data_IF_623836840258
#
_entry.id   IF_623836840258
#
_cell.length_a   1.000
_cell.length_b   1.000
_cell.length_c   1.000
_cell.angle_alpha   90.00
_cell.angle_beta   90.00
_cell.angle_gamma   90.00
#
_symmetry.space_group_name_H-M   'P 1'
#
loop_
_entity.id
_entity.type
_entity.pdbx_description
1 polymer ?
#
# COMPACT_ATOMS: atom_id res chain seq x y z
N UNK A 1 -29.53 -37.61 21.72
CA UNK A 1 -29.60 -37.35 20.66
C UNK A 1 -28.68 -38.13 19.44
N UNK A 2 -28.56 -38.99 19.36
CA UNK A 2 -27.42 -39.52 18.42
C UNK A 2 -28.13 -39.29 16.94
N UNK A 3 -27.54 -38.19 16.49
CA UNK A 3 -27.65 -37.90 14.83
C UNK A 3 -27.21 -39.23 13.79
N UNK A 4 -28.31 -39.28 13.53
CA UNK A 4 -28.46 -40.79 12.10
C UNK A 4 -27.61 -40.09 11.15
N UNK A 5 -26.49 -40.69 10.91
CA UNK A 5 -25.77 -40.58 9.01
C UNK A 5 -26.42 -39.62 8.35
N UNK A 6 -27.88 -40.49 8.21
CA UNK A 6 -28.55 -39.75 7.27
C UNK A 6 -28.96 -38.23 7.09
N UNK A 7 -28.72 -37.88 8.29
CA UNK A 7 -28.77 -36.54 8.82
C UNK A 7 -27.60 -35.24 8.08
N UNK A 8 -26.54 -35.91 8.19
CA UNK A 8 -25.48 -35.35 7.95
C UNK A 8 -24.65 -35.26 5.92
N UNK A 9 -25.43 -35.84 5.24
CA UNK A 9 -25.55 -36.28 4.41
C UNK A 9 -26.08 -34.98 3.53
N UNK A 10 -25.71 -34.53 2.91
CA UNK A 10 -26.27 -33.00 2.65
C UNK A 10 -26.70 -33.24 1.07
N UNK A 11 -25.86 -34.00 0.09
CA UNK A 11 -25.22 -33.68 -1.46
C UNK A 11 -26.73 -34.96 -2.20
N UNK A 12 -27.63 -34.91 -2.81
CA UNK A 12 -28.28 -35.40 -3.31
C UNK A 12 -27.63 -36.75 -3.84
N UNK A 13 -26.50 -36.94 -4.35
CA UNK A 13 -25.75 -37.94 -5.18
C UNK A 13 -25.15 -39.00 -3.51
N UNK A 14 -24.69 -38.48 -2.60
CA UNK A 14 -24.32 -39.33 -1.69
C UNK A 14 -25.67 -39.71 -0.87
N UNK A 15 -26.71 -38.98 -1.04
CA UNK A 15 -27.99 -39.36 -0.24
C UNK A 15 -28.75 -40.96 -1.04
N UNK A 16 -28.49 -41.18 -2.61
CA UNK A 16 -28.63 -41.98 -3.29
C UNK A 16 -27.58 -42.86 -2.78
N UNK A 17 -26.26 -43.05 -2.97
CA UNK A 17 -25.16 -44.32 -2.42
C UNK A 17 -26.12 -44.31 -0.85
N UNK A 18 -26.22 -43.55 -0.06
CA UNK A 18 -26.57 -44.13 1.54
C UNK A 18 -27.61 -45.02 1.48
N UNK A 19 -28.90 -44.42 0.81
CA UNK A 19 -30.28 -45.48 0.43
C UNK A 19 -29.85 -46.92 -0.12
N UNK A 20 -29.34 -46.78 -1.27
CA UNK A 20 -28.37 -47.97 -1.56
C UNK A 20 -27.93 -48.82 -1.26
N UNK A 21 -26.76 -48.29 -0.58
CA UNK A 21 -26.42 -49.05 0.79
C UNK A 21 -27.52 -49.77 1.75
N UNK A 22 -28.45 -48.88 2.29
CA UNK A 22 -29.24 -49.48 3.29
C UNK A 22 -29.66 -50.64 2.75
N UNK A 23 -30.11 -50.31 1.35
CA UNK A 23 -30.94 -51.72 0.89
C UNK A 23 -30.31 -53.00 0.43
N UNK A 24 -28.92 -52.67 -0.06
CA UNK A 24 -27.80 -53.93 0.37
C UNK A 24 -28.05 -54.43 1.72
N UNK A 25 -27.86 -53.91 2.07
CA UNK A 25 -27.93 -54.49 3.94
C UNK A 25 -28.94 -54.71 3.87
N UNK A 26 -29.90 -54.61 4.29
CA UNK A 26 -31.22 -55.50 4.17
C UNK A 26 -31.50 -56.51 3.33
N UNK A 27 -30.67 -56.57 2.28
CA UNK A 27 -31.08 -57.78 1.59
C UNK A 27 -30.20 -58.94 1.52
N UNK A 28 -29.25 -58.68 2.33
CA UNK A 28 -27.99 -59.10 3.22
C UNK A 28 -28.75 -60.01 4.29
N UNK A 29 -29.64 -58.98 5.52
CA UNK A 29 -30.03 -59.60 6.46
C UNK A 29 -30.92 -60.41 6.38
N UNK A 30 -31.99 -60.28 4.89
CA UNK A 30 -33.23 -60.80 4.33
C UNK A 30 -32.11 -62.16 4.09
N UNK A 31 -31.16 -62.55 3.57
CA UNK A 31 -31.07 -63.27 2.96
C UNK A 31 -30.31 -65.03 4.64
N UNK A 32 -29.51 -64.24 5.52
CA UNK A 32 -28.86 -64.59 6.68
C UNK A 32 -30.22 -64.93 7.14
N UNK A 33 -31.09 -64.55 7.64
CA UNK A 33 -32.39 -65.12 7.81
C UNK A 33 -33.14 -66.00 7.15
N UNK A 34 -33.17 -65.73 6.27
CA UNK A 34 -33.85 -67.37 5.66
C UNK A 34 -33.56 -67.88 5.46
N UNK A 35 -31.53 -68.19 5.53
CA UNK A 35 -30.74 -69.39 5.72
C UNK A 35 -31.03 -69.73 7.24
N UNK A 36 -31.09 -69.01 7.90
CA UNK A 36 -30.85 -69.24 9.44
C UNK A 36 -32.57 -70.12 9.70
N UNK A 37 -33.76 -70.03 9.45
CA UNK A 37 -34.63 -70.46 8.77
C UNK A 37 -35.06 -71.65 8.29
N UNK A 38 -33.98 -71.88 7.33
CA UNK A 38 -33.99 -72.91 6.80
C UNK A 38 -32.49 -73.71 6.79
N UNK A 39 -31.93 -74.30 7.93
CA UNK A 39 -31.02 -75.18 7.95
C UNK A 39 -30.93 -76.93 7.25
N UNK A 40 -29.54 -76.91 6.40
CA UNK A 40 -29.02 -77.16 5.82
C UNK A 40 -29.26 -78.73 6.42
N UNK A 41 -30.04 -80.04 5.64
CA UNK A 41 -30.43 -81.02 6.23
C UNK A 41 -29.20 -81.82 5.52
N UNK A 42 -28.88 -83.03 6.82
CA UNK A 42 -27.67 -83.51 6.66
C UNK A 42 -27.80 -85.25 5.87
N UNK A 43 -28.89 -85.53 5.57
CA UNK A 43 -29.18 -86.25 4.61
C UNK A 43 -31.05 -86.25 4.36
N UNK A 44 -31.39 -85.76 3.33
CA UNK A 44 -32.70 -85.76 3.12
C UNK A 44 -32.88 -87.48 2.74
N UNK A 45 -34.22 -87.57 3.37
CA UNK A 45 -34.86 -89.24 3.45
C UNK A 45 -35.85 -89.65 2.77
N UNK A 46 -37.10 -88.55 2.31
CA UNK A 46 -37.92 -88.31 1.90
C UNK A 46 -38.08 -87.18 0.41
N UNK A 47 -38.88 -87.84 -0.48
CA UNK A 47 -39.17 -87.48 -1.79
C UNK A 47 -39.59 -85.72 -1.49
N UNK A 48 -40.60 -85.51 -0.79
CA UNK A 48 -40.68 -84.14 -0.05
C UNK A 48 -39.35 -83.00 0.26
N UNK A 49 -38.90 -84.08 1.33
CA UNK A 49 -37.60 -82.87 1.81
C UNK A 49 -36.74 -82.78 0.72
N UNK A 50 -36.44 -83.59 -0.49
CA UNK A 50 -35.62 -83.29 -1.65
C UNK A 50 -36.09 -82.22 -2.45
N UNK A 51 -37.83 -82.03 -2.73
CA UNK A 51 -38.18 -80.94 -2.90
C UNK A 51 -38.58 -80.29 -2.62
N UNK A 52 -38.13 -79.65 -1.17
CA UNK A 52 -38.14 -79.03 -0.03
C UNK A 52 -36.69 -78.11 -0.41
N UNK A 53 -35.90 -78.96 -0.21
CA UNK A 53 -34.52 -78.36 -0.16
C UNK A 53 -33.99 -77.72 -1.69
N UNK A 54 -34.41 -78.55 -2.58
CA UNK A 54 -33.90 -77.53 -4.09
C UNK A 54 -35.04 -76.48 -4.02
N UNK A 55 -36.26 -75.94 -3.75
CA UNK A 55 -37.17 -75.15 -3.45
C UNK A 55 -35.93 -73.80 -2.61
N UNK A 56 -35.86 -74.58 -1.58
CA UNK A 56 -34.42 -73.46 -0.53
C UNK A 56 -33.46 -73.23 -1.60
N UNK A 57 -32.76 -73.77 -2.10
CA UNK A 57 -31.68 -73.70 -2.92
C UNK A 57 -31.63 -72.65 -3.89
N UNK A 58 -32.90 -72.88 -4.67
CA UNK A 58 -33.50 -71.83 -5.62
C UNK A 58 -33.94 -70.50 -5.43
N UNK A 59 -34.01 -70.63 -4.15
CA UNK A 59 -34.78 -69.12 -3.63
C UNK A 59 -33.39 -68.49 -3.14
N UNK A 60 -32.47 -69.31 -2.53
CA UNK A 60 -31.38 -68.48 -2.12
C UNK A 60 -30.39 -68.21 -3.28
N UNK A 61 -30.16 -69.09 -4.19
CA UNK A 61 -29.16 -68.53 -5.67
C UNK A 61 -30.66 -66.82 -5.83
N UNK A 62 -31.93 -67.02 -6.10
CA UNK A 62 -32.55 -65.95 -6.31
C UNK A 62 -32.27 -64.41 -5.44
N UNK A 63 -32.03 -64.81 -4.26
CA UNK A 63 -31.46 -63.19 -3.49
C UNK A 63 -29.92 -63.15 -3.63
N UNK A 64 -28.97 -64.08 -4.06
CA UNK A 64 -27.70 -63.80 -4.21
C UNK A 64 -27.59 -63.23 -5.61
N UNK A 65 -28.38 -63.31 -6.21
CA UNK A 65 -28.45 -62.37 -7.93
C UNK A 65 -28.78 -61.15 -7.26
N UNK A 66 -30.24 -61.04 -6.91
CA UNK A 66 -30.50 -59.58 -6.35
C UNK A 66 -29.52 -58.95 -5.72
N UNK A 67 -28.37 -59.42 -4.70
CA UNK A 67 -27.35 -58.70 -3.76
C UNK A 67 -26.08 -58.67 -4.75
N UNK A 68 -26.10 -59.10 -5.74
CA UNK A 68 -25.46 -58.83 -6.81
C UNK A 68 -25.21 -57.96 -7.65
N UNK A 69 -26.42 -57.71 -8.06
CA UNK A 69 -27.13 -56.84 -9.07
C UNK A 69 -27.62 -55.11 -8.00
N UNK A 70 -27.54 -55.12 -6.86
CA UNK A 70 -27.31 -54.39 -5.41
C UNK A 70 -26.12 -53.72 -5.70
N UNK A 71 -25.43 -54.43 -5.92
CA UNK A 71 -23.13 -54.19 -5.45
C UNK A 71 -23.46 -53.53 -6.52
N UNK A 72 -23.56 -53.97 -7.70
CA UNK A 72 -23.06 -53.35 -9.37
C UNK A 72 -23.88 -51.96 -9.50
N UNK A 73 -24.92 -51.94 -8.82
CA UNK A 73 -25.74 -50.22 -8.61
C UNK A 73 -24.82 -49.37 -8.05
N UNK A 74 -24.37 -49.88 -6.50
CA UNK A 74 -23.87 -49.16 -5.35
C UNK A 74 -22.68 -48.48 -6.19
N UNK A 75 -21.47 -49.76 -6.88
CA UNK A 75 -20.87 -49.50 -7.30
C UNK A 75 -20.60 -48.14 -8.49
N UNK A 76 -21.71 -48.18 -9.31
CA UNK A 76 -22.20 -46.87 -9.92
C UNK A 76 -22.19 -45.89 -9.34
N UNK A 77 -22.89 -45.80 -8.75
CA UNK A 77 -22.99 -44.51 -7.80
C UNK A 77 -21.90 -44.20 -6.81
N UNK A 78 -21.39 -45.37 -6.41
CA UNK A 78 -19.63 -44.53 -5.74
C UNK A 78 -19.05 -43.80 -6.67
N UNK A 79 -18.85 -44.26 -8.06
CA UNK A 79 -18.25 -43.72 -8.75
C UNK A 79 -18.33 -42.38 -9.22
N UNK A 80 -19.68 -42.54 -9.48
CA UNK A 80 -20.78 -41.34 -10.33
C UNK A 80 -20.63 -40.28 -9.13
N UNK A 81 -20.73 -40.54 -7.81
CA UNK A 81 -20.15 -39.50 -6.34
C UNK A 81 -18.41 -39.07 -6.58
N UNK A 82 -17.62 -39.51 -6.30
CA UNK A 82 -16.36 -39.44 -6.41
C UNK A 82 -16.43 -38.32 -7.78
N UNK A 83 -16.68 -38.82 -8.88
CA UNK A 83 -16.61 -37.90 -9.87
C UNK A 83 -17.34 -36.58 -9.83
N UNK A 84 -18.61 -36.54 -9.13
CA UNK A 84 -19.62 -35.13 -9.17
C UNK A 84 -18.06 -34.69 -7.70
N UNK A 85 -17.98 -35.00 -6.76
CA UNK A 85 -17.18 -34.06 -5.60
C UNK A 85 -15.81 -33.93 -6.15
N UNK A 86 -15.08 -34.64 -7.28
CA UNK A 86 -13.86 -34.19 -7.91
C UNK A 86 -14.36 -32.87 -8.76
N UNK A 87 -15.06 -32.46 -9.34
CA UNK A 87 -15.76 -31.80 -10.28
C UNK A 87 -16.09 -30.38 -9.90
N UNK A 88 -16.78 -30.50 -8.45
CA UNK A 88 -17.13 -29.47 -7.49
C UNK A 88 -15.60 -28.81 -6.54
N UNK A 89 -14.72 -30.04 -6.51
CA UNK A 89 -13.58 -29.91 -6.23
C UNK A 89 -12.67 -28.61 -7.34
N UNK A 90 -13.20 -29.19 -8.78
CA UNK A 90 -11.99 -28.17 -9.60
C UNK A 90 -12.79 -26.73 -10.16
N UNK A 91 -13.94 -26.79 -9.80
CA UNK A 91 -14.95 -25.37 -10.05
C UNK A 91 -15.00 -24.73 -8.92
N UNK A 92 -14.77 -24.97 -7.78
CA UNK A 92 -14.17 -24.16 -6.27
C UNK A 92 -12.97 -23.33 -6.51
N UNK A 93 -11.76 -24.76 -7.00
CA UNK A 93 -10.48 -24.39 -7.15
C UNK A 93 -10.22 -22.55 -8.34
N UNK A 94 -11.67 -23.19 -9.41
CA UNK A 94 -11.13 -22.41 -10.16
C UNK A 94 -11.55 -21.36 -9.47
N UNK A 95 -12.71 -20.40 -9.43
CA UNK A 95 -13.12 -19.74 -8.60
C UNK A 95 -12.28 -18.99 -7.73
N UNK A 96 -11.75 -19.75 -7.21
CA UNK A 96 -10.69 -19.51 -5.53
C UNK A 96 -9.75 -18.61 -6.55
N UNK A 97 -8.85 -19.39 -7.68
CA UNK A 97 -7.89 -18.79 -8.69
C UNK A 97 -7.97 -17.46 -8.47
N UNK A 98 -9.26 -17.53 -9.75
CA UNK A 98 -10.00 -15.99 -10.13
C UNK A 98 -9.81 -14.80 -8.81
N UNK A 99 -10.37 -14.92 -7.92
CA UNK A 99 -10.75 -14.48 -6.83
C UNK A 99 -9.11 -14.00 -6.13
N UNK A 100 -8.18 -14.92 -6.36
CA UNK A 100 -7.34 -14.49 -5.80
C UNK A 100 -6.28 -13.66 -6.89
N UNK A 101 -6.53 -13.68 -8.59
CA UNK A 101 -6.04 -12.96 -9.16
C UNK A 101 -6.73 -11.61 -9.21
N UNK A 102 -7.65 -11.16 -9.05
CA UNK A 102 -8.43 -10.11 -8.51
C UNK A 102 -8.42 -9.28 -7.20
N UNK A 103 -7.85 -10.14 -6.38
CA UNK A 103 -7.41 -9.11 -5.13
C UNK A 103 -5.78 -9.33 -5.67
N UNK A 104 -4.92 -9.67 -6.18
CA UNK A 104 -3.85 -8.72 -6.58
C UNK A 104 -3.73 -7.82 -7.97
N UNK A 105 -4.72 -7.65 -8.44
CA UNK A 105 -5.12 -6.49 -9.05
C UNK A 105 -5.44 -5.32 -8.31
N UNK A 106 -6.43 -5.93 -7.36
CA UNK A 106 -6.90 -4.64 -6.46
C UNK A 106 -5.98 -3.79 -5.88
N UNK A 107 -5.10 -4.68 -5.31
CA UNK A 107 -3.93 -4.49 -4.27
C UNK A 107 -2.67 -3.51 -5.35
N UNK A 108 -2.69 -3.77 -6.49
CA UNK A 108 -1.98 -3.10 -7.26
C UNK A 108 -2.71 -1.57 -7.61
N UNK A 109 -3.87 -1.64 -7.78
CA UNK A 109 -4.55 -0.63 -7.85
C UNK A 109 -4.64 0.12 -6.61
N UNK A 110 -4.53 0.06 -5.42
CA UNK A 110 -4.75 0.90 -3.88
C UNK A 110 -2.72 1.29 -4.03
N UNK A 111 -1.83 0.73 -4.62
CA UNK A 111 -0.62 1.09 -4.37
C UNK A 111 -0.67 2.38 -5.64
N UNK A 112 -0.76 2.11 -6.67
CA UNK A 112 -1.01 3.21 -7.10
C UNK A 112 -1.25 4.36 -7.03
N UNK A 113 -2.90 4.25 -6.33
CA UNK A 113 -3.50 5.73 -5.67
C UNK A 113 -3.07 5.90 -4.52
N UNK A 114 -2.24 5.25 -3.81
CA UNK A 114 -1.31 5.80 -2.63
C UNK A 114 -0.15 6.66 -3.14
N UNK A 115 0.50 6.07 -4.08
CA UNK A 115 1.62 6.48 -4.61
C UNK A 115 1.03 8.15 -5.33
N UNK A 116 0.36 7.83 -5.82
CA UNK A 116 -0.02 9.19 -6.91
C UNK A 116 -0.90 10.34 -5.39
N UNK A 117 -1.42 9.54 -4.59
CA UNK A 117 -2.01 10.77 -3.38
C UNK A 117 -0.87 11.30 -2.93
N UNK A 118 0.24 10.43 -2.91
CA UNK A 118 1.67 10.87 -2.14
C UNK A 118 1.93 12.05 -2.70
N UNK A 119 2.23 11.56 -3.74
CA UNK A 119 3.02 12.52 -5.50
C UNK A 119 1.99 13.89 -5.05
N UNK A 120 0.41 14.12 -4.77
CA UNK A 120 -0.16 15.06 -5.02
C UNK A 120 0.02 15.54 -3.64
N UNK A 121 0.04 15.39 -2.32
CA UNK A 121 0.13 15.95 -1.45
C UNK A 121 1.79 16.47 -1.10
N UNK A 122 2.84 15.72 -1.47
CA UNK A 122 4.12 16.24 -2.11
C UNK A 122 4.42 17.52 -3.10
N UNK A 123 3.72 17.36 -3.94
CA UNK A 123 3.08 18.85 -5.39
C UNK A 123 2.73 19.98 -4.59
N UNK A 124 1.49 19.58 -3.75
CA UNK A 124 0.60 20.84 -3.14
C UNK A 124 1.41 20.94 -1.65
N UNK A 125 1.91 20.73 -1.60
CA UNK A 125 3.13 21.25 0.20
C UNK A 125 4.19 21.62 -0.57
N UNK A 126 4.85 21.99 -1.45
CA UNK A 126 5.96 22.08 -2.46
C UNK A 126 5.87 23.68 -1.85
N UNK A 127 7.04 23.68 -0.81
CA UNK A 127 7.58 24.79 -0.06
C UNK A 127 7.68 26.26 -1.38
N UNK A 128 7.43 26.67 -2.00
CA UNK A 128 7.24 27.66 -2.93
C UNK A 128 8.08 28.82 -2.27
N UNK A 129 9.69 29.10 -2.44
CA UNK A 129 10.26 30.40 -1.64
C UNK A 129 9.68 31.52 -2.24
N UNK A 130 9.21 32.12 -3.21
CA UNK A 130 8.78 33.08 -3.49
C UNK A 130 7.68 33.59 -2.22
N UNK A 131 6.81 32.71 -1.57
CA UNK A 131 5.64 33.10 -0.38
C UNK A 131 6.22 33.04 0.75
N UNK A 132 8.11 33.10 0.86
CA UNK A 132 8.80 33.78 1.55
C UNK A 132 9.37 35.10 1.69
N UNK A 133 9.27 35.82 0.74
CA UNK A 133 10.02 36.72 0.16
C UNK A 133 9.42 37.87 1.21
N UNK A 134 9.77 38.88 1.96
CA UNK A 134 8.91 39.83 2.17
C UNK A 134 8.99 41.17 1.03
N UNK A 135 7.46 41.07 0.28
CA UNK A 135 7.06 41.74 -0.57
C UNK A 135 5.92 42.79 -0.13
N UNK A 136 5.83 44.25 -0.29
CA UNK A 136 5.15 44.88 -0.02
C UNK A 136 3.49 43.88 -0.29
N UNK A 137 2.03 44.73 0.17
CA UNK A 137 1.07 44.31 0.02
C UNK A 137 0.66 44.55 -1.16
N UNK A 138 -0.50 44.24 -1.92
CA UNK A 138 -1.05 43.45 -2.72
C UNK A 138 -1.60 44.87 -3.30
N UNK A 139 -2.51 45.72 -1.98
CA UNK A 139 -2.77 46.92 -2.50
C UNK A 139 -2.32 47.67 -2.55
N UNK A 140 -1.09 47.61 -1.84
CA UNK A 140 -0.43 48.95 -1.75
C UNK A 140 0.46 48.55 -3.20
N UNK A 141 1.00 47.36 -3.80
CA UNK A 141 1.54 47.45 -4.83
C UNK A 141 0.44 48.03 -6.14
N UNK A 142 -0.87 47.93 -6.03
CA UNK A 142 -1.76 48.36 -7.41
C UNK A 142 -2.81 49.55 -6.91
N UNK A 143 -1.75 50.26 -5.76
CA UNK A 143 -1.70 51.69 -5.88
C UNK A 143 -0.50 52.16 -6.64
N UNK A 144 0.49 51.48 -6.58
CA UNK A 144 1.57 52.29 -7.28
C UNK A 144 1.72 51.71 -8.64
N UNK A 145 0.81 51.11 -8.78
CA UNK A 145 0.92 50.12 -10.26
C UNK A 145 -0.53 50.02 -10.54
N UNK A 146 -1.32 50.91 -11.00
CA UNK A 146 -3.14 50.40 -11.14
C UNK A 146 -2.73 50.08 -12.28
N UNK A 147 -1.41 49.67 -13.85
CA UNK A 147 -2.01 49.02 -15.19
C UNK A 147 -1.84 47.87 -14.68
N UNK A 148 -1.46 47.44 -13.96
CA UNK A 148 -1.38 45.84 -13.28
C UNK A 148 -2.52 45.25 -12.67
N UNK A 149 -3.78 45.98 -12.39
CA UNK A 149 -5.21 45.88 -11.46
C UNK A 149 -6.31 44.83 -12.38
N UNK A 150 -5.82 45.06 -13.67
CA UNK A 150 -6.34 43.89 -14.11
C UNK A 150 -6.06 42.72 -14.94
N UNK A 151 -4.53 42.55 -14.32
CA UNK A 151 -3.77 41.19 -14.87
C UNK A 151 -4.19 40.15 -13.68
N UNK A 152 -3.94 38.85 -14.12
CA UNK A 152 -4.04 37.41 -13.76
C UNK A 152 -3.17 37.83 -12.24
N UNK A 153 -3.86 36.98 -11.07
CA UNK A 153 -3.21 36.77 -9.69
C UNK A 153 -1.47 36.69 -9.76
N UNK A 154 -0.98 35.45 -11.15
CA UNK A 154 0.33 35.45 -11.27
C UNK A 154 1.24 36.56 -12.07
N UNK A 155 0.39 37.09 -12.66
CA UNK A 155 1.11 38.14 -13.47
C UNK A 155 1.71 39.43 -12.20
N UNK A 156 0.41 39.50 -11.35
CA UNK A 156 0.60 40.82 -10.31
C UNK A 156 1.90 40.58 -9.35
N UNK A 157 2.03 38.99 -9.03
CA UNK A 157 2.67 38.09 -8.40
C UNK A 157 4.23 38.66 -8.73
N UNK A 158 4.25 37.82 -10.25
CA UNK A 158 5.72 38.59 -10.70
C UNK A 158 6.01 39.73 -10.89
N UNK A 159 4.96 40.42 -11.18
CA UNK A 159 5.83 41.89 -11.29
C UNK A 159 5.41 42.97 -9.97
N UNK A 160 5.72 42.29 -9.09
CA UNK A 160 5.68 42.89 -7.37
C UNK A 160 7.32 42.03 -7.28
N UNK A 161 7.45 40.74 -7.40
CA UNK A 161 8.59 40.33 -6.95
C UNK A 161 9.91 40.82 -7.99
N UNK A 162 9.13 41.70 -9.59
CA UNK A 162 10.32 41.89 -10.07
C UNK A 162 10.38 43.34 -9.65
N UNK A 163 9.50 44.35 -9.08
CA UNK A 163 9.69 45.37 -8.49
C UNK A 163 10.70 45.53 -7.22
N UNK A 164 10.01 44.37 -6.38
CA UNK A 164 11.32 44.00 -5.03
C UNK A 164 12.44 44.14 -5.28
N UNK A 165 13.04 43.22 -6.68
CA UNK A 165 14.00 43.00 -7.07
C UNK A 165 15.06 44.05 -7.55
N UNK A 166 14.23 45.10 -7.97
CA UNK A 166 14.86 46.35 -9.01
C UNK A 166 14.73 47.55 -7.75
N UNK A 167 14.44 47.18 -6.84
CA UNK A 167 14.38 47.93 -5.45
C UNK A 167 15.53 47.31 -4.90
N UNK A 168 15.70 46.32 -4.44
CA UNK A 168 16.68 45.61 -3.88
C UNK A 168 18.28 46.01 -4.21
N UNK A 169 18.25 46.03 -5.91
CA UNK A 169 19.51 46.04 -6.70
C UNK A 169 19.94 47.39 -6.37
N UNK A 170 18.93 48.37 -6.79
CA UNK A 170 19.14 50.16 -6.63
C UNK A 170 19.91 50.54 -4.84
N UNK A 171 19.37 49.36 -4.37
CA UNK A 171 19.72 49.40 -2.68
C UNK A 171 21.26 49.04 -2.23
N UNK A 172 21.43 48.24 -2.74
CA UNK A 172 22.66 47.47 -2.65
C UNK A 172 23.70 47.91 -3.79
N UNK A 173 23.30 48.79 -4.99
CA UNK A 173 24.37 49.85 -5.88
C UNK A 173 24.78 50.42 -5.06
N UNK A 174 23.65 51.93 -3.90
CA UNK A 174 23.98 52.66 -3.20
C UNK A 174 24.52 52.24 -1.87
N UNK A 175 24.31 51.18 -1.35
CA UNK A 175 25.23 50.11 -0.66
C UNK A 175 26.47 50.63 -0.69
N UNK A 176 27.12 50.04 -1.82
CA UNK A 176 28.28 49.71 -2.37
C UNK A 176 28.97 51.25 -2.71
N UNK A 177 28.48 52.11 -3.25
CA UNK A 177 28.56 53.53 -3.60
C UNK A 177 29.12 54.24 -2.03
N UNK A 178 27.78 54.24 -1.19
CA UNK A 178 28.62 54.49 0.25
C UNK A 178 29.62 54.09 0.84
N UNK A 179 29.50 52.81 0.86
CA UNK A 179 31.23 51.98 1.07
C UNK A 179 32.58 52.42 0.76
N UNK A 180 32.03 52.65 -0.84
CA UNK A 180 33.42 52.98 -1.03
C UNK A 180 33.68 54.66 -0.64
N UNK A 181 32.63 55.31 -0.56
CA UNK A 181 32.77 56.93 -0.33
C UNK A 181 33.64 56.61 1.25
N UNK A 182 33.08 55.47 2.17
CA UNK A 182 33.50 55.39 3.71
C UNK A 182 35.18 55.35 3.57
N UNK A 183 35.29 54.46 2.22
CA UNK A 183 36.79 53.76 2.56
C UNK A 183 37.67 55.09 2.20
N UNK A 184 37.03 55.52 1.40
CA UNK A 184 37.90 57.06 0.85
C UNK A 184 38.28 57.93 2.02
N UNK A 185 36.82 58.16 2.49
CA UNK A 185 36.96 58.88 3.85
C UNK A 185 37.92 58.66 4.77
N UNK A 186 37.84 57.03 5.15
CA UNK A 186 38.82 56.79 6.06
C UNK A 186 40.56 57.13 5.49
N UNK A 187 41.03 56.55 4.34
CA UNK A 187 41.71 57.08 3.80
C UNK A 187 42.54 58.25 3.73
N UNK A 188 41.72 59.70 3.65
CA UNK A 188 41.77 61.18 3.65
C UNK A 188 42.13 60.87 5.11
N UNK A 189 41.37 60.64 6.27
CA UNK A 189 41.56 60.58 7.41
C UNK A 189 42.93 60.38 7.88
N UNK A 190 43.11 58.81 7.58
CA UNK A 190 44.24 58.73 7.80
C UNK A 190 45.76 59.16 7.40
N UNK A 191 45.60 59.83 5.80
CA UNK A 191 46.84 60.58 5.40
C UNK A 191 46.97 61.91 6.30
N UNK A 192 46.29 62.69 6.76
CA UNK A 192 45.89 63.58 7.94
C UNK A 192 46.69 63.49 9.23
N UNK A 193 46.01 62.15 9.65
CA UNK A 193 46.95 61.41 10.47
C UNK A 193 48.12 61.63 10.81
N UNK A 194 48.67 60.90 9.62
CA UNK A 194 49.66 60.68 9.35
C UNK A 194 50.32 62.13 8.85
N UNK A 195 50.10 62.80 8.58
CA UNK A 195 50.97 64.15 8.12
C UNK A 195 50.77 65.34 9.29
N UNK A 196 49.31 64.87 10.00
CA UNK A 196 49.70 65.86 11.77
C UNK A 196 51.02 65.41 12.61
N UNK A 197 51.24 64.08 12.35
CA UNK A 197 52.05 63.52 13.08
C UNK A 197 53.50 63.88 13.01
N UNK A 198 53.45 64.11 11.50
CA UNK A 198 54.72 64.73 11.23
C UNK A 198 54.64 65.70 11.32
N UNK A 199 53.99 66.56 11.06
CA UNK A 199 54.33 68.18 11.49
C UNK A 199 54.51 67.91 12.99
N UNK A 200 53.97 67.40 13.91
CA UNK A 200 54.05 67.12 15.37
C UNK A 200 56.05 66.68 15.69
N UNK A 201 56.28 66.22 14.61
CA UNK A 201 57.93 65.45 14.76
C UNK A 201 58.51 66.24 14.46
N UNK A 202 58.19 67.31 13.40
CA UNK A 202 58.95 68.43 12.68
C UNK A 202 59.11 69.77 13.63
N UNK A 203 57.93 69.61 14.61
CA UNK A 203 57.49 71.30 15.13
C UNK A 203 58.19 70.82 16.92
N UNK A 204 58.70 69.68 17.49
CA UNK A 204 59.60 69.23 18.29
C UNK A 204 60.39 69.16 17.96
N UNK A 205 61.05 69.08 16.63
CA UNK A 205 62.63 69.10 16.07
C UNK A 205 62.87 70.82 15.81
N UNK A 206 62.06 71.55 15.60
CA UNK A 206 61.41 73.42 15.78
C UNK A 206 62.21 73.47 16.83
N UNK A 207 61.41 73.07 17.99
CA UNK A 207 61.28 73.36 19.61
C UNK A 207 63.18 72.92 20.01
N UNK A 208 63.42 71.90 19.70
CA UNK A 208 65.07 71.44 20.11
C UNK A 208 65.64 72.58 19.80
N UNK A 209 66.12 72.84 18.62
CA UNK A 209 66.71 73.28 17.71
C UNK A 209 66.81 75.31 17.88
N UNK A 210 65.34 75.73 18.53
CA UNK A 210 64.97 77.03 19.08
C UNK A 210 65.41 76.98 20.17
N UNK A 211 65.09 76.25 21.43
CA UNK A 211 65.75 75.99 22.45
C UNK A 211 67.30 77.25 22.65
N UNK A 212 68.57 76.34 21.82
CA UNK A 212 69.78 76.73 22.28
C UNK A 212 69.60 78.98 21.61
N UNK A 213 68.77 79.01 21.24
CA UNK A 213 68.45 80.45 20.29
C UNK A 213 67.91 81.20 21.06
N UNK A 214 66.57 80.67 21.82
CA UNK A 214 66.33 81.27 23.53
C UNK A 214 67.03 81.23 24.65
N UNK A 215 67.46 80.36 24.59
CA UNK A 215 68.88 80.67 25.95
C UNK A 215 69.42 81.69 25.87
N UNK A 216 70.21 81.92 24.35
CA UNK A 216 71.36 83.02 23.66
C UNK A 216 70.38 84.59 23.87
N UNK A 217 69.00 84.51 23.68
CA UNK A 217 68.21 85.63 23.98
C UNK A 217 67.61 86.31 24.80
N UNK A 218 67.31 85.41 25.70
CA UNK A 218 67.03 85.11 26.86
C UNK A 218 68.36 85.54 28.31
N UNK A 219 69.41 85.67 27.16
CA UNK A 219 70.80 86.15 28.14
C UNK A 219 71.17 87.91 28.00
N UNK A 220 70.85 88.81 27.23
CA UNK A 220 70.53 90.20 27.29
C UNK A 220 69.21 90.57 28.30
#
# INVERSE_FOLDING_TARGET
MVKKVSDQIKTAHNRALFEANQQLANKVDELVEFQLKNPEASKPSSRTEIDHEKQVQITIERKKKEIRAQLALIKTLYRQSVLKVREEKAATSESRNINDTLILQLHNLKYEEQSLASEISAAQNYDHKYKKLPLISVEEFLEQFPEHAAASDHEIMTARIEHEYQGRLKLEERRQEKLKQKQILIAEVKKRKDDLTKLDGMLEKFIEAAEPIQKALATE
#
